data_IF_016989972959
#
_entry.id   IF_016989972959
#
_cell.length_a   1.000
_cell.length_b   1.000
_cell.length_c   1.000
_cell.angle_alpha   90.00
_cell.angle_beta   90.00
_cell.angle_gamma   90.00
#
_symmetry.space_group_name_H-M   'P 1'
#
loop_
_entity.id
_entity.type
_entity.pdbx_description
1 polymer ?
#
# COMPACT_ATOMS: atom_id res chain seq x y z
N UNK A 1 1.59 -15.13 8.47
CA UNK A 1 2.03 -15.56 7.27
C UNK A 1 3.46 -15.74 6.90
N UNK A 2 4.19 -16.54 6.14
CA UNK A 2 5.66 -16.65 6.08
C UNK A 2 5.43 -16.81 4.62
N UNK A 3 6.92 -16.12 4.23
CA UNK A 3 7.02 -16.48 2.79
C UNK A 3 8.02 -17.49 2.55
N UNK A 4 7.78 -18.56 1.24
CA UNK A 4 8.78 -19.56 1.33
C UNK A 4 9.96 -18.91 1.11
N UNK A 5 10.64 -19.74 2.05
CA UNK A 5 12.53 -19.15 2.28
C UNK A 5 13.45 -20.55 1.86
N UNK A 6 12.47 -21.47 1.98
CA UNK A 6 13.37 -23.22 1.87
C UNK A 6 13.36 -23.37 0.38
N UNK A 7 12.86 -23.75 -0.54
CA UNK A 7 12.10 -23.82 -1.49
C UNK A 7 13.25 -23.45 -2.48
N UNK A 8 14.43 -24.21 -3.07
CA UNK A 8 15.07 -23.83 -4.17
C UNK A 8 14.11 -23.98 -5.60
N UNK A 9 14.19 -22.48 -6.21
CA UNK A 9 13.51 -22.38 -7.49
C UNK A 9 14.02 -22.43 -8.55
N UNK A 10 13.91 -23.38 -9.67
CA UNK A 10 14.11 -23.28 -11.13
C UNK A 10 13.78 -22.20 -11.81
N UNK A 11 15.06 -21.55 -13.24
CA UNK A 11 14.65 -20.58 -13.63
C UNK A 11 13.01 -20.36 -14.63
N UNK A 12 12.12 -19.66 -14.63
CA UNK A 12 10.91 -19.13 -15.24
C UNK A 12 9.85 -20.08 -13.75
N UNK A 13 10.16 -20.88 -12.67
CA UNK A 13 9.15 -21.09 -11.76
C UNK A 13 8.96 -19.86 -10.66
N UNK A 14 7.59 -19.85 -10.37
CA UNK A 14 6.84 -19.17 -9.51
C UNK A 14 6.96 -19.74 -8.03
N UNK A 15 7.62 -18.65 -7.12
CA UNK A 15 7.19 -18.90 -6.16
C UNK A 15 5.91 -19.34 -5.44
N UNK A 16 5.37 -20.16 -4.46
CA UNK A 16 4.18 -19.92 -3.66
C UNK A 16 3.58 -18.88 -3.11
N UNK A 17 2.71 -18.48 -3.17
CA UNK A 17 2.05 -17.20 -2.69
C UNK A 17 1.01 -17.28 -1.86
N UNK A 18 0.65 -16.50 -0.97
CA UNK A 18 -0.77 -17.05 -0.17
C UNK A 18 -0.95 -15.18 -0.15
N UNK A 19 -2.80 -15.77 -0.20
CA UNK A 19 -3.77 -14.70 -0.36
C UNK A 19 -4.65 -14.71 0.08
N UNK A 20 -4.68 -13.96 1.80
CA UNK A 20 -5.88 -13.42 2.28
C UNK A 20 -7.04 -12.46 1.96
N UNK A 21 -8.22 -12.57 2.15
CA UNK A 21 -9.02 -11.51 1.70
C UNK A 21 -10.61 -11.73 3.00
N UNK A 22 -10.72 -10.27 3.42
CA UNK A 22 -12.10 -10.44 4.70
C UNK A 22 -13.43 -10.98 3.78
N UNK A 23 -13.90 -11.55 4.52
CA UNK A 23 -15.79 -12.06 4.67
C UNK A 23 -16.25 -10.70 4.42
N UNK A 24 -15.97 -9.37 5.22
CA UNK A 24 -16.73 -8.65 4.91
C UNK A 24 -16.36 -7.75 4.22
N UNK A 25 -17.18 -6.58 3.62
CA UNK A 25 -17.05 -5.78 3.06
C UNK A 25 -17.20 -4.25 3.71
N UNK A 26 -16.87 -3.27 3.35
CA UNK A 26 -16.72 -2.24 3.60
C UNK A 26 -16.82 -1.23 2.74
N UNK A 27 -17.67 -0.46 2.88
CA UNK A 27 -17.85 1.31 1.77
C UNK A 27 -17.33 2.58 2.63
N UNK A 28 -16.11 2.59 3.12
CA UNK A 28 -15.38 3.29 3.89
C UNK A 28 -14.84 3.28 4.86
N UNK A 29 -14.36 3.97 5.58
CA UNK A 29 -13.69 3.85 7.23
C UNK A 29 -12.31 4.28 7.24
N UNK A 30 -11.86 4.26 8.19
CA UNK A 30 -10.25 4.18 9.25
C UNK A 30 -9.62 2.80 9.02
N UNK A 31 -8.62 2.47 8.65
CA UNK A 31 -8.19 1.22 7.95
C UNK A 31 -6.32 1.47 8.91
N UNK A 32 -6.30 0.66 9.99
CA UNK A 32 -4.94 0.82 10.57
C UNK A 32 -4.52 -0.89 10.47
N UNK A 33 -2.92 -0.30 9.93
CA UNK A 33 -2.34 -1.42 9.87
C UNK A 33 -1.15 -1.92 10.53
N UNK A 34 -0.70 -2.40 10.99
CA UNK A 34 0.33 -2.27 12.00
C UNK A 34 1.33 -3.28 11.58
N UNK A 35 2.43 -3.10 10.92
CA UNK A 35 3.10 -4.04 10.71
C UNK A 35 4.65 -3.88 11.27
N UNK A 36 5.09 -4.93 11.81
CA UNK A 36 6.09 -5.02 12.57
C UNK A 36 7.53 -5.27 11.93
N UNK A 37 7.17 -6.11 10.85
CA UNK A 37 8.42 -6.90 9.86
C UNK A 37 7.66 -7.48 8.54
N UNK A 38 8.28 -6.90 7.29
CA UNK A 38 7.66 -7.42 6.03
C UNK A 38 8.63 -7.67 5.06
N UNK A 39 8.54 -8.75 4.39
CA UNK A 39 9.51 -9.81 3.47
C UNK A 39 9.97 -8.04 2.23
N UNK A 40 11.38 -8.75 2.33
CA UNK A 40 12.53 -7.74 1.53
C UNK A 40 12.99 -8.89 0.69
N UNK A 41 13.67 -8.76 -0.80
CA UNK A 41 14.37 -9.27 -1.38
C UNK A 41 13.82 -9.44 -3.26
N UNK A 42 15.08 -9.96 -3.37
CA UNK A 42 15.13 -10.34 -4.90
C UNK A 42 13.38 -11.30 -4.80
N UNK A 43 13.00 -11.15 -6.43
CA UNK A 43 11.50 -11.99 -6.91
C UNK A 43 10.59 -12.03 -5.60
N UNK A 44 10.51 -10.81 -4.29
CA UNK A 44 9.57 -10.56 -4.04
C UNK A 44 8.55 -9.27 -4.55
N UNK A 45 7.78 -9.89 -4.43
CA UNK A 45 6.46 -8.50 -4.17
C UNK A 45 5.50 -9.01 -3.18
N UNK A 46 5.53 -8.19 -2.33
CA UNK A 46 4.50 -8.37 -1.18
C UNK A 46 3.50 -7.77 -1.67
N UNK A 47 2.53 -8.57 -2.33
CA UNK A 47 1.40 -7.63 -1.97
C UNK A 47 0.12 -8.54 -1.90
N UNK A 48 -0.70 -7.48 -1.19
CA UNK A 48 -1.62 -8.65 -0.22
C UNK A 48 -3.34 -7.70 0.01
N UNK A 49 -3.99 -8.27 -0.78
CA UNK A 49 -5.48 -8.33 -0.56
C UNK A 49 -5.92 -8.17 1.11
N UNK A 50 -6.30 -7.09 1.22
CA UNK A 50 -6.31 -6.07 2.90
C UNK A 50 -7.36 -6.82 2.85
N UNK A 51 -7.52 -7.46 4.00
CA UNK A 51 -8.31 -7.98 5.15
C UNK A 51 -8.31 -6.61 6.32
N UNK A 52 -9.03 -5.82 6.51
CA UNK A 52 -8.83 -5.29 7.71
C UNK A 52 -9.10 -6.18 9.04
N UNK A 53 -7.51 -5.95 9.90
CA UNK A 53 -7.88 -5.99 11.12
C UNK A 53 -7.92 -4.87 11.98
N UNK A 54 -9.32 -4.68 12.54
CA UNK A 54 -9.68 -4.28 13.87
C UNK A 54 -8.64 -4.70 14.71
N UNK A 55 -7.98 -3.96 15.73
CA UNK A 55 -7.08 -4.77 16.77
C UNK A 55 -8.15 -4.92 17.98
N UNK A 56 -8.43 -6.14 17.86
CA UNK A 56 -9.01 -6.70 18.72
C UNK A 56 -7.67 -7.37 19.84
N UNK A 57 -7.33 -6.39 21.46
CA UNK A 57 -5.77 -6.57 21.93
C UNK A 57 -5.64 -8.40 21.78
N UNK A 58 -4.61 -8.75 21.34
CA UNK A 58 -3.87 -9.79 22.20
C UNK A 58 -3.31 -11.10 21.25
N UNK A 59 -3.21 -10.86 19.92
CA UNK A 59 -2.02 -12.10 19.41
C UNK A 59 -1.36 -10.97 18.19
N UNK A 60 -0.12 -11.22 18.49
CA UNK A 60 0.70 -10.27 17.59
C UNK A 60 1.06 -12.04 16.27
N UNK A 61 0.26 -11.33 15.64
CA UNK A 61 0.70 -12.18 14.09
C UNK A 61 2.03 -11.41 13.47
N UNK A 62 3.15 -11.88 13.23
CA UNK A 62 3.42 -11.39 12.41
C UNK A 62 3.37 -11.74 10.71
N UNK A 63 2.80 -10.97 10.45
CA UNK A 63 1.97 -11.00 9.41
C UNK A 63 3.14 -10.09 8.06
N UNK A 64 3.50 -10.90 6.91
CA UNK A 64 4.45 -10.25 6.00
C UNK A 64 3.85 -10.05 4.99
N UNK A 65 3.21 -8.31 4.95
CA UNK A 65 1.79 -8.12 4.56
C UNK A 65 1.92 -6.55 3.65
N UNK A 66 1.37 -6.93 2.25
CA UNK A 66 0.94 -5.78 1.49
C UNK A 66 -0.80 -5.19 1.91
N UNK A 67 -1.13 -4.27 1.84
CA UNK A 67 -2.73 -3.88 1.84
C UNK A 67 -3.26 -3.45 0.66
N UNK A 68 -4.17 -3.85 0.09
CA UNK A 68 -4.97 -2.46 -0.96
C UNK A 68 -6.47 -3.38 -0.53
N UNK A 69 -7.81 -2.24 -0.76
CA UNK A 69 -8.85 -2.91 -0.82
C UNK A 69 -9.45 -3.10 -2.31
N UNK A 70 -10.50 -3.85 -2.76
CA UNK A 70 -10.57 -3.93 -3.69
C UNK A 70 -12.10 -4.64 -4.11
N UNK A 71 -12.66 -3.85 -5.16
CA UNK A 71 -14.37 -4.29 -5.21
C UNK A 71 -13.88 -5.60 -6.28
N UNK A 72 -15.25 -6.29 -6.44
CA UNK A 72 -15.50 -7.55 -6.91
C UNK A 72 -15.60 -7.86 -8.39
N UNK A 73 -16.08 -5.92 -8.49
CA UNK A 73 -15.86 -5.86 -10.36
C UNK A 73 -15.14 -5.11 -11.23
N UNK A 74 -13.78 -5.29 -10.66
CA UNK A 74 -12.59 -4.86 -10.66
C UNK A 74 -12.69 -4.87 -12.04
N UNK A 75 -11.98 -3.19 -12.78
CA UNK A 75 -11.71 -2.04 -12.30
C UNK A 75 -12.47 -1.19 -12.38
N UNK A 76 -13.76 -1.32 -12.19
CA UNK A 76 -15.05 -0.65 -12.34
C UNK A 76 -15.41 -0.25 -10.90
N UNK A 77 -15.53 -1.06 -9.94
CA UNK A 77 -15.39 -0.67 -7.93
C UNK A 77 -14.29 -0.19 -7.49
N UNK A 78 -13.34 0.36 -8.43
CA UNK A 78 -11.76 0.24 -7.94
C UNK A 78 -11.02 -0.08 -7.01
N UNK A 79 -9.80 0.01 -6.74
CA UNK A 79 -8.90 -0.51 -6.15
C UNK A 79 -7.90 0.49 -5.25
N UNK A 80 -7.76 0.31 -4.05
CA UNK A 80 -6.68 1.48 -3.10
C UNK A 80 -5.68 -0.01 -2.98
N UNK A 81 -4.44 0.35 -3.16
CA UNK A 81 -2.99 0.03 -2.23
C UNK A 81 -2.54 1.16 -1.57
N UNK A 82 -2.65 0.88 -0.29
CA UNK A 82 -2.22 1.49 0.39
C UNK A 82 -0.74 1.02 1.18
N UNK A 83 -0.46 -0.19 0.86
CA UNK A 83 0.89 -0.51 0.88
C UNK A 83 1.57 -1.04 0.10
N UNK A 84 2.55 -0.74 -0.64
CA UNK A 84 2.82 -1.81 -2.33
C UNK A 84 4.63 -1.31 -2.28
N UNK A 85 5.10 -2.70 -2.75
CA UNK A 85 6.59 -2.45 -3.31
C UNK A 85 6.96 -3.73 -3.80
N UNK A 86 8.00 -3.26 -4.84
CA UNK A 86 8.99 -4.98 -5.05
C UNK A 86 10.31 -4.95 -4.73
N UNK A 87 10.90 -6.34 -4.65
CA UNK A 87 12.41 -6.68 -4.66
C UNK A 87 12.54 -6.42 -3.08
N UNK A 88 13.36 -5.15 -3.28
CA UNK A 88 14.32 -4.74 -2.14
C UNK A 88 14.00 -3.00 -2.00
N UNK A 89 12.92 -3.07 -2.67
CA UNK A 89 12.42 -1.55 -2.30
C UNK A 89 12.33 -0.99 -1.24
N UNK A 90 12.31 0.40 -0.49
CA UNK A 90 12.35 1.19 0.84
C UNK A 90 11.45 1.69 0.57
N UNK A 91 11.02 2.83 -0.48
CA UNK A 91 9.83 3.23 -0.50
C UNK A 91 8.48 2.89 -0.92
N UNK A 92 7.71 3.09 0.41
CA UNK A 92 5.97 2.81 -0.23
C UNK A 92 5.52 3.40 -1.31
N UNK A 93 4.66 2.53 -2.09
CA UNK A 93 4.03 3.11 -3.23
C UNK A 93 2.23 3.10 -2.93
N UNK A 94 1.80 4.18 -3.00
CA UNK A 94 0.43 4.05 -2.63
C UNK A 94 -0.08 4.49 -4.15
N UNK A 95 -1.30 3.36 -4.68
CA UNK A 95 -2.22 3.58 -6.16
C UNK A 95 -3.44 3.03 -6.29
N UNK A 96 -4.30 3.85 -7.13
CA UNK A 96 -5.56 3.49 -7.25
C UNK A 96 -5.59 3.27 -8.35
N UNK A 97 -6.56 2.26 -8.78
CA UNK A 97 -6.67 1.59 -10.00
C UNK A 97 -8.29 1.78 -10.13
N UNK A 98 -8.70 2.54 -11.51
CA UNK A 98 -10.41 2.79 -11.51
C UNK A 98 -10.01 2.51 -13.25
N UNK A 99 -11.75 2.51 -13.43
CA UNK A 99 -11.64 2.72 -15.15
C UNK A 99 -11.69 4.22 -15.55
N UNK A 100 -11.81 4.37 -16.55
CA UNK A 100 -11.37 5.64 -17.62
C UNK A 100 -12.00 6.73 -16.55
N UNK A 101 -11.14 7.69 -16.24
CA UNK A 101 -11.65 8.88 -16.27
C UNK A 101 -11.09 9.18 -14.89
N UNK A 102 -10.66 8.61 -14.35
CA UNK A 102 -10.01 9.35 -13.28
C UNK A 102 -8.43 9.30 -13.00
N UNK A 103 -8.36 10.92 -12.33
CA UNK A 103 -6.65 11.38 -12.59
C UNK A 103 -6.16 12.25 -11.33
N UNK A 104 -5.17 12.11 -10.63
CA UNK A 104 -4.76 12.41 -9.69
C UNK A 104 -4.43 13.76 -9.79
N UNK A 105 -4.70 14.83 -8.80
CA UNK A 105 -4.75 16.09 -9.13
C UNK A 105 -3.20 16.47 -8.65
N UNK A 106 -2.22 16.63 -9.50
CA UNK A 106 -0.54 16.60 -8.91
C UNK A 106 -0.60 17.92 -9.17
N UNK A 107 -1.60 18.88 -8.62
CA UNK A 107 -1.20 20.36 -8.52
C UNK A 107 -1.26 20.31 -6.73
N UNK A 108 -1.51 19.55 -6.06
CA UNK A 108 -1.77 18.87 -4.73
C UNK A 108 0.06 18.57 -4.28
N UNK A 109 0.38 18.26 -5.04
CA UNK A 109 1.65 17.42 -4.68
C UNK A 109 2.57 18.45 -4.24
N UNK A 110 3.22 18.34 -3.11
CA UNK A 110 4.23 19.07 -1.78
C UNK A 110 5.36 18.06 -1.29
N UNK A 111 6.43 17.25 -1.97
CA UNK A 111 7.05 17.02 -1.31
C UNK A 111 7.73 17.19 -0.35
N UNK A 112 8.29 18.34 0.03
CA UNK A 112 9.22 19.27 0.77
C UNK A 112 8.58 19.70 1.81
N UNK A 113 6.67 19.71 2.13
CA UNK A 113 6.06 20.03 3.45
C UNK A 113 6.31 19.06 4.51
N UNK A 114 6.91 19.40 5.76
CA UNK A 114 6.53 18.52 6.94
C UNK A 114 5.50 18.58 7.03
N UNK A 115 4.72 17.96 8.39
CA UNK A 115 3.55 17.62 9.00
C UNK A 115 3.52 18.48 9.74
N UNK A 116 2.04 19.21 9.72
CA UNK A 116 0.68 18.69 9.32
C UNK A 116 0.53 19.39 8.36
N UNK A 117 -0.64 18.37 6.67
CA UNK A 117 -0.52 19.04 5.89
C UNK A 117 -2.37 18.96 6.07
N UNK A 118 -2.51 20.34 6.13
CA UNK A 118 -3.89 20.94 6.72
C UNK A 118 -4.52 21.54 5.58
N UNK A 119 -4.15 21.58 4.03
CA UNK A 119 -4.61 22.49 3.13
C UNK A 119 -4.80 21.17 2.08
N UNK A 120 -5.07 19.88 2.02
CA UNK A 120 -5.27 19.11 1.17
C UNK A 120 -4.21 19.09 -0.15
N UNK A 121 -2.97 19.50 0.53
CA UNK A 121 -1.41 18.60 -0.07
C UNK A 121 -1.17 17.14 0.39
N UNK A 122 -0.54 16.97 -0.12
CA UNK A 122 0.07 15.68 -0.26
C UNK A 122 1.54 15.36 -0.26
N UNK A 123 2.23 14.96 0.90
CA UNK A 123 4.30 14.78 0.29
C UNK A 123 3.95 13.08 -0.46
N UNK A 124 5.11 13.47 -1.36
CA UNK A 124 5.35 12.01 -2.21
C UNK A 124 5.30 12.75 -3.55
N UNK A 125 5.91 11.56 -4.28
CA UNK A 125 6.48 12.11 -5.50
C UNK A 125 5.61 11.18 -6.04
N UNK A 126 4.81 12.02 -7.27
CA UNK A 126 3.78 11.38 -8.18
C UNK A 126 4.59 10.71 -9.25
N UNK A 127 4.04 9.26 -9.39
CA UNK A 127 4.90 8.67 -10.46
C UNK A 127 3.88 8.42 -11.64
N UNK A 128 2.81 7.96 -11.63
CA UNK A 128 1.68 8.21 -12.60
C UNK A 128 0.44 8.92 -12.40
N UNK A 129 0.03 9.84 -12.93
CA UNK A 129 -1.32 10.56 -12.66
C UNK A 129 -2.64 9.95 -13.21
N UNK A 130 -2.60 8.86 -14.31
CA UNK A 130 -3.69 8.58 -14.51
C UNK A 130 -4.47 7.19 -14.00
N UNK A 131 -5.23 7.39 -13.63
CA UNK A 131 -5.70 6.02 -12.07
C UNK A 131 -6.19 4.91 -13.33
N UNK A 132 -6.35 5.08 -14.60
CA UNK A 132 -7.24 4.30 -15.39
C UNK A 132 -6.14 2.82 -15.71
N UNK A 133 -6.93 1.66 -15.11
CA UNK A 133 -6.85 0.06 -15.00
C UNK A 133 -6.05 -0.33 -16.67
N UNK A 134 -7.06 0.18 -17.42
CA UNK A 134 -6.98 -0.67 -18.46
C UNK A 134 -6.05 0.45 -19.39
N UNK A 135 -5.14 1.30 -19.17
CA UNK A 135 -4.54 1.41 -19.75
C UNK A 135 -2.19 1.32 -19.10
N UNK A 136 -2.07 1.52 -19.51
CA UNK A 136 -0.30 1.92 -19.33
C UNK A 136 -0.07 0.41 -18.51
N UNK A 137 -0.60 -0.58 -18.77
CA UNK A 137 -0.11 -1.98 -18.43
C UNK A 137 -0.42 -2.33 -16.90
N UNK A 138 -1.92 -1.82 -16.25
CA UNK A 138 -2.40 -1.53 -15.27
C UNK A 138 -1.55 -0.76 -14.08
N UNK A 139 -0.67 0.36 -14.48
CA UNK A 139 0.09 0.64 -13.55
C UNK A 139 -0.25 1.59 -12.42
N UNK A 140 -1.91 1.80 -12.88
CA UNK A 140 -2.56 3.24 -12.14
C UNK A 140 -2.22 4.35 -11.85
N UNK A 141 -2.66 5.48 -11.06
CA UNK A 141 -2.27 6.70 -10.35
C UNK A 141 -1.23 6.25 -8.96
N UNK A 142 -0.32 6.59 -9.14
CA UNK A 142 0.99 6.16 -7.72
C UNK A 142 1.37 7.16 -7.26
N UNK A 143 1.41 7.42 -5.88
CA UNK A 143 2.25 8.48 -5.15
C UNK A 143 3.29 7.60 -4.41
N UNK A 144 4.68 7.76 -4.95
CA UNK A 144 5.90 7.32 -3.87
C UNK A 144 6.34 8.11 -2.30
N UNK A 145 6.31 7.42 -1.56
CA UNK A 145 6.68 7.89 -0.33
C UNK A 145 8.20 8.82 -0.29
N UNK A 146 8.97 9.52 0.51
CA UNK A 146 10.42 10.04 -0.04
C UNK A 146 10.95 9.57 1.27
N UNK A 147 10.27 8.92 2.21
CA UNK A 147 11.07 8.24 3.06
C UNK A 147 11.37 7.31 3.18
N UNK A 148 12.34 6.40 2.45
CA UNK A 148 13.47 5.07 2.93
C UNK A 148 13.13 4.38 3.89
N UNK A 149 12.30 4.61 4.85
CA UNK A 149 11.67 3.76 5.94
C UNK A 149 10.30 3.21 6.07
N UNK A 150 9.38 3.91 5.02
CA UNK A 150 8.02 4.14 4.82
C UNK A 150 7.94 1.83 4.30
N UNK A 151 9.02 1.43 3.46
CA UNK A 151 8.41 0.34 3.13
C UNK A 151 10.13 -0.52 3.05
N UNK A 152 10.03 -2.13 3.20
CA UNK A 152 10.74 -2.93 3.23
C UNK A 152 11.82 -2.89 4.07
N UNK A 153 13.47 -3.10 3.66
CA UNK A 153 14.44 -2.83 4.79
C UNK A 153 14.36 -1.90 5.83
N UNK A 154 13.96 -1.25 4.87
CA UNK A 154 14.06 0.20 6.18
C UNK A 154 13.29 0.64 7.01
N UNK A 155 11.51 -0.23 6.83
CA UNK A 155 10.72 -0.19 7.69
C UNK A 155 11.48 -1.20 8.60
N UNK A 156 11.53 -2.29 8.12
CA UNK A 156 12.41 -3.52 9.17
C UNK A 156 13.34 -2.61 10.01
N UNK A 157 14.10 -1.66 9.59
CA UNK A 157 15.17 -1.46 10.37
C UNK A 157 14.68 -0.31 11.47
N UNK A 158 13.84 -0.31 11.56
CA UNK A 158 13.07 0.94 12.31
C UNK A 158 12.11 -0.15 13.36
N UNK A 159 11.78 -1.25 13.16
CA UNK A 159 11.03 -2.25 14.03
C UNK A 159 9.28 -1.97 14.02
N UNK A 160 9.17 -1.60 12.44
CA UNK A 160 7.81 -1.96 12.09
C UNK A 160 7.43 -0.34 11.73
N UNK A 161 6.10 -0.59 11.89
CA UNK A 161 5.45 1.09 11.30
C UNK A 161 3.81 1.19 11.40
N UNK A 162 3.09 1.93 11.32
CA UNK A 162 1.65 2.18 11.31
C UNK A 162 0.96 2.64 10.06
N UNK A 163 0.57 2.38 9.24
CA UNK A 163 -0.47 2.46 8.01
C UNK A 163 -1.96 3.12 8.34
N UNK A 164 -1.87 4.22 8.16
CA UNK A 164 -3.21 4.36 8.45
C UNK A 164 -4.49 5.36 7.14
N UNK A 165 -5.06 4.40 6.48
CA UNK A 165 -6.18 4.55 5.30
C UNK A 165 -7.51 5.35 5.93
N UNK A 166 -7.73 6.71 5.41
CA UNK A 166 -9.18 6.84 5.61
C UNK A 166 -9.78 6.91 4.29
N UNK A 167 -10.63 6.62 4.43
CA UNK A 167 -11.78 6.40 2.91
C UNK A 167 -12.73 6.80 3.28
N UNK A 168 -13.53 8.32 3.07
CA UNK A 168 -15.03 8.33 3.23
C UNK A 168 -15.16 9.04 1.97
N UNK A 169 -16.61 9.98 2.03
CA UNK A 169 -16.98 10.69 0.79
C UNK A 169 -16.63 11.99 0.51
N UNK A 170 -15.38 12.15 0.99
CA UNK A 170 -14.55 13.40 0.48
C UNK A 170 -13.28 12.61 0.05
N UNK A 171 -13.05 11.55 -0.26
CA UNK A 171 -11.24 10.86 -0.96
C UNK A 171 -10.48 9.63 -0.01
N UNK A 172 -9.64 9.37 -0.14
CA UNK A 172 -8.42 8.55 0.17
C UNK A 172 -7.45 9.51 0.84
N UNK A 173 -7.31 9.53 2.14
CA UNK A 173 -5.99 9.23 2.60
C UNK A 173 -5.01 8.37 3.26
N UNK A 174 -4.32 8.47 2.74
CA UNK A 174 -3.17 7.48 3.41
C UNK A 174 -2.10 7.85 3.71
N UNK A 175 -1.75 7.51 5.64
CA UNK A 175 -0.41 7.90 5.80
C UNK A 175 0.11 7.10 6.85
N UNK A 176 1.60 7.56 6.88
CA UNK A 176 2.38 6.50 7.34
C UNK A 176 3.12 7.14 8.48
N UNK A 177 3.02 6.19 10.12
CA UNK A 177 3.13 6.87 11.27
C UNK A 177 4.45 6.72 11.65
N UNK A 178 5.53 6.52 10.95
CA UNK A 178 6.73 7.00 11.40
C UNK A 178 6.95 8.38 11.80
N UNK A 179 6.75 9.36 11.19
CA UNK A 179 6.36 10.64 11.33
C UNK A 179 4.80 11.09 10.95
N UNK A 180 4.02 10.77 11.21
CA UNK A 180 2.68 11.27 10.65
C UNK A 180 2.90 11.85 9.37
N UNK A 181 2.93 11.49 8.53
CA UNK A 181 3.16 11.99 7.40
C UNK A 181 1.82 11.41 6.83
N UNK A 182 0.91 12.07 6.05
CA UNK A 182 -0.23 11.72 5.03
C UNK A 182 -0.30 12.10 3.76
N UNK A 183 -1.05 11.19 2.91
CA UNK A 183 -0.92 11.56 1.46
C UNK A 183 -2.25 11.64 0.86
#
# INVERSE_FOLDING_TARGET
MRVDNSTSLQSGQNRNSVRIQSKKRYNGGLFLLDVIHMPTGCSLWPAGETILFLRLCSDVLNLSMLAWLTATDWPAGGEIDFLEGVHTDVFNSMTLHTNPGCTLDTSRSNPDKGLPVSDNTFTGTVKTSDCNALANSNTGCSIQDTDGRSFGAGLNGQQGGVYATLWDNTGVRICTSIFFRCW
#
